data_IF_823913386000
#
_entry.id   IF_823913386000
#
_cell.length_a   1.000
_cell.length_b   1.000
_cell.length_c   1.000
_cell.angle_alpha   90.00
_cell.angle_beta   90.00
_cell.angle_gamma   90.00
#
_symmetry.space_group_name_H-M   'P 1'
#
loop_
_entity.id
_entity.type
_entity.pdbx_description
1 polymer ?
#
# COMPACT_ATOMS: atom_id res chain seq x y z
N UNK A 1 -28.15 9.68 29.75
CA UNK A 1 -28.72 8.14 29.80
C UNK A 1 -28.91 8.23 27.77
N UNK A 2 -28.04 7.05 26.86
CA UNK A 2 -28.93 7.04 25.65
C UNK A 2 -30.44 6.60 25.89
N UNK A 3 -30.88 7.20 24.87
CA UNK A 3 -32.24 6.60 25.07
C UNK A 3 -32.59 5.41 24.00
N UNK A 4 -33.68 4.57 24.93
CA UNK A 4 -34.08 2.96 25.09
C UNK A 4 -34.20 2.83 23.92
N UNK A 5 -33.32 2.58 22.84
CA UNK A 5 -33.85 1.83 21.24
C UNK A 5 -34.47 0.70 21.98
N UNK A 6 -35.85 -0.20 21.73
CA UNK A 6 -36.49 -1.13 21.74
C UNK A 6 -35.77 -2.31 20.86
N UNK A 7 -34.89 -3.34 21.68
CA UNK A 7 -34.16 -3.76 20.92
C UNK A 7 -34.86 -5.07 20.62
N UNK A 8 -36.04 -5.32 20.54
CA UNK A 8 -37.28 -6.48 20.36
C UNK A 8 -37.40 -6.09 18.88
N UNK A 9 -37.24 -5.26 18.31
CA UNK A 9 -37.59 -4.66 17.05
C UNK A 9 -36.91 -4.91 15.98
N UNK A 10 -35.80 -5.45 16.13
CA UNK A 10 -34.03 -5.93 15.51
C UNK A 10 -34.89 -7.57 14.88
N UNK A 11 -34.63 -7.40 13.17
CA UNK A 11 -34.58 -8.73 12.72
C UNK A 11 -33.74 -10.18 13.03
N UNK A 12 -34.28 -10.66 14.20
CA UNK A 12 -33.24 -11.40 15.25
C UNK A 12 -33.46 -13.06 14.24
N UNK A 13 -32.28 -13.41 14.18
CA UNK A 13 -31.83 -14.97 13.27
C UNK A 13 -32.12 -16.09 14.68
N UNK A 14 -33.18 -16.42 14.28
CA UNK A 14 -33.28 -17.37 14.95
C UNK A 14 -32.77 -18.73 14.51
N UNK A 15 -32.31 -19.48 15.68
CA UNK A 15 -31.51 -20.85 15.98
C UNK A 15 -32.26 -21.62 16.74
N UNK A 16 -32.23 -22.70 16.09
CA UNK A 16 -33.26 -24.49 16.92
C UNK A 16 -31.84 -25.05 17.69
N UNK A 17 -32.51 -25.42 19.14
CA UNK A 17 -32.08 -25.88 19.57
C UNK A 17 -31.40 -27.13 19.41
N UNK A 18 -30.50 -27.83 19.62
CA UNK A 18 -29.10 -28.89 19.09
C UNK A 18 -28.93 -28.41 17.67
N UNK A 19 -28.70 -27.45 17.26
CA UNK A 19 -27.69 -27.13 15.96
C UNK A 19 -26.38 -26.96 16.64
N UNK A 20 -26.09 -27.14 17.55
CA UNK A 20 -24.72 -26.58 18.05
C UNK A 20 -23.99 -25.85 18.37
N UNK A 21 -24.73 -24.54 18.72
CA UNK A 21 -24.47 -22.95 18.86
C UNK A 21 -24.67 -22.85 20.37
N UNK A 22 -23.37 -23.35 21.14
CA UNK A 22 -23.22 -23.47 22.24
C UNK A 22 -22.55 -22.09 23.37
N UNK A 23 -22.67 -21.86 24.06
CA UNK A 23 -22.24 -20.58 25.01
C UNK A 23 -21.92 -21.01 26.09
N UNK A 24 -20.82 -20.64 26.94
CA UNK A 24 -20.32 -20.19 28.15
C UNK A 24 -21.18 -19.22 28.84
N UNK A 25 -22.41 -18.55 29.96
CA UNK A 25 -22.26 -17.71 30.56
C UNK A 25 -21.89 -17.58 32.09
N UNK A 26 -20.46 -16.61 31.94
CA UNK A 26 -19.91 -16.58 33.19
C UNK A 26 -20.12 -15.60 34.60
N UNK A 27 -20.25 -15.64 35.26
CA UNK A 27 -20.80 -14.92 36.37
C UNK A 27 -20.19 -15.57 37.81
N UNK A 28 -19.53 -14.38 37.89
CA UNK A 28 -18.79 -14.30 39.32
C UNK A 28 -17.78 -15.64 39.11
N UNK A 29 -17.79 -16.44 39.92
CA UNK A 29 -17.37 -17.86 40.32
C UNK A 29 -17.89 -19.03 39.58
N UNK A 30 -19.06 -18.73 38.71
CA UNK A 30 -19.86 -19.63 38.52
C UNK A 30 -19.82 -19.49 36.68
N UNK A 31 -20.40 -21.00 36.31
CA UNK A 31 -20.60 -21.49 34.80
C UNK A 31 -21.27 -21.83 34.58
N UNK A 32 -22.32 -21.56 33.09
CA UNK A 32 -23.72 -21.85 32.87
C UNK A 32 -23.81 -22.24 31.78
N UNK A 33 -23.64 -23.37 31.24
CA UNK A 33 -23.70 -23.90 29.52
C UNK A 33 -25.14 -23.34 29.28
N UNK A 34 -25.43 -22.65 27.95
CA UNK A 34 -26.56 -22.72 26.94
C UNK A 34 -25.93 -22.52 25.50
N UNK A 35 -27.48 -23.04 24.97
CA UNK A 35 -27.41 -23.13 23.97
C UNK A 35 -28.15 -21.52 23.23
N UNK A 36 -28.30 -21.03 21.35
CA UNK A 36 -28.45 -20.39 21.83
C UNK A 36 -29.91 -20.65 20.90
N UNK A 37 -31.15 -19.68 21.10
CA UNK A 37 -32.36 -19.23 20.54
C UNK A 37 -32.39 -18.53 19.29
N UNK A 38 -31.45 -17.72 19.64
CA UNK A 38 -31.61 -16.42 18.25
C UNK A 38 -29.85 -15.84 18.74
N UNK A 39 -29.73 -14.69 18.15
CA UNK A 39 -28.75 -13.58 17.95
C UNK A 39 -29.10 -12.89 16.90
N UNK A 40 -28.51 -12.05 17.37
CA UNK A 40 -27.53 -10.41 16.56
C UNK A 40 -26.53 -9.99 16.75
N UNK A 41 -26.21 -9.17 16.45
CA UNK A 41 -24.66 -8.40 16.85
C UNK A 41 -24.94 -8.01 18.12
N UNK A 42 -25.66 -7.46 18.76
CA UNK A 42 -26.20 -6.52 19.81
C UNK A 42 -26.53 -7.57 21.02
N UNK A 43 -26.77 -8.55 20.35
CA UNK A 43 -27.88 -9.33 21.47
C UNK A 43 -27.30 -10.83 21.40
N UNK A 44 -28.11 -11.60 22.31
CA UNK A 44 -28.05 -13.13 22.44
C UNK A 44 -29.26 -13.49 22.76
N UNK A 45 -30.49 -14.73 22.34
CA UNK A 45 -31.13 -14.94 23.43
C UNK A 45 -30.55 -16.55 23.59
N UNK A 46 -30.19 -17.36 25.02
CA UNK A 46 -30.07 -18.58 25.05
C UNK A 46 -31.10 -19.29 25.94
N UNK A 47 -30.79 -20.74 25.97
CA UNK A 47 -31.24 -21.49 26.56
C UNK A 47 -30.51 -22.16 27.50
N UNK A 48 -30.88 -21.91 28.74
CA UNK A 48 -29.65 -22.53 29.65
C UNK A 48 -29.84 -23.84 29.89
N UNK A 49 -28.83 -24.67 29.68
CA UNK A 49 -28.79 -26.09 29.65
C UNK A 49 -28.27 -26.99 30.75
N UNK A 50 -27.93 -25.77 31.82
CA UNK A 50 -27.29 -26.03 33.16
C UNK A 50 -27.44 -25.12 33.71
N UNK A 51 -27.77 -25.19 34.95
CA UNK A 51 -27.60 -24.27 36.36
C UNK A 51 -28.82 -23.49 36.42
N UNK A 52 -28.59 -22.10 37.36
CA UNK A 52 -29.74 -21.56 37.37
C UNK A 52 -29.23 -20.21 36.44
N UNK A 53 -30.42 -19.53 36.16
CA UNK A 53 -30.87 -18.05 35.20
C UNK A 53 -29.85 -17.22 36.40
N UNK A 54 -29.23 -16.13 35.74
CA UNK A 54 -28.85 -15.15 36.46
C UNK A 54 -30.16 -13.78 36.20
N UNK A 55 -30.08 -12.79 37.46
CA UNK A 55 -31.07 -11.86 37.32
C UNK A 55 -31.08 -11.31 36.36
N UNK A 56 -32.45 -10.65 36.06
CA UNK A 56 -32.38 -9.15 35.02
C UNK A 56 -31.69 -8.11 35.73
N UNK A 57 -30.80 -7.72 34.47
CA UNK A 57 -30.32 -6.19 35.06
C UNK A 57 -29.22 -6.71 35.62
N UNK A 58 -28.44 -8.42 35.51
CA UNK A 58 -27.22 -8.18 35.86
C UNK A 58 -25.90 -8.48 35.03
N UNK A 59 -25.12 -8.39 35.19
CA UNK A 59 -23.61 -8.25 34.28
C UNK A 59 -23.32 -9.32 34.08
N UNK A 60 -23.26 -9.75 32.71
CA UNK A 60 -22.50 -11.67 32.69
C UNK A 60 -21.12 -11.14 31.90
N UNK A 61 -20.51 -11.91 31.57
CA UNK A 61 -20.01 -12.55 30.54
C UNK A 61 -20.35 -13.63 29.77
N UNK A 62 -20.11 -13.81 28.69
CA UNK A 62 -20.58 -14.84 27.44
C UNK A 62 -19.72 -15.25 26.62
N UNK A 63 -19.51 -16.44 26.03
CA UNK A 63 -18.29 -17.32 25.14
C UNK A 63 -18.63 -17.96 24.47
N UNK A 64 -18.63 -18.26 23.16
CA UNK A 64 -19.36 -18.69 22.29
C UNK A 64 -18.27 -20.07 22.90
N UNK A 65 -18.82 -21.65 22.26
CA UNK A 65 -17.96 -22.70 22.71
C UNK A 65 -18.51 -23.71 21.35
N UNK A 66 -17.42 -24.72 21.33
CA UNK A 66 -17.72 -24.98 20.05
C UNK A 66 -17.70 -24.27 18.74
N UNK A 67 -18.57 -24.76 17.46
CA UNK A 67 -18.44 -24.30 16.25
C UNK A 67 -18.34 -22.17 16.40
N UNK A 68 -17.03 -21.76 16.31
CA UNK A 68 -16.92 -20.45 16.23
C UNK A 68 -16.56 -19.81 17.37
N UNK A 69 -16.30 -21.11 17.95
CA UNK A 69 -15.37 -20.59 19.30
C UNK A 69 -14.49 -19.40 19.12
N UNK A 70 -14.30 -18.52 20.59
CA UNK A 70 -13.52 -17.77 21.13
C UNK A 70 -12.77 -17.95 22.16
N UNK A 71 -11.68 -17.41 22.59
CA UNK A 71 -10.93 -17.13 23.71
C UNK A 71 -11.71 -15.95 24.23
N UNK A 72 -12.28 -15.03 23.80
CA UNK A 72 -12.60 -13.70 24.13
C UNK A 72 -14.20 -14.12 24.59
N UNK A 73 -14.59 -13.72 26.00
CA UNK A 73 -15.68 -13.57 26.56
C UNK A 73 -16.02 -12.22 26.21
N UNK A 74 -17.28 -11.85 26.19
CA UNK A 74 -18.04 -10.71 25.58
C UNK A 74 -19.02 -10.33 27.21
N UNK A 75 -18.73 -8.89 27.17
CA UNK A 75 -19.34 -8.31 28.46
C UNK A 75 -21.24 -8.27 27.58
N UNK A 76 -21.99 -8.50 28.84
CA UNK A 76 -23.36 -8.49 28.59
C UNK A 76 -24.47 -8.13 29.50
N UNK A 77 -25.47 -7.78 29.70
CA UNK A 77 -26.32 -7.43 30.58
C UNK A 77 -27.15 -8.16 29.90
N UNK A 78 -28.22 -9.12 31.00
CA UNK A 78 -28.91 -9.58 31.56
C UNK A 78 -30.21 -8.96 31.61
N UNK A 79 -31.38 -8.91 30.06
CA UNK A 79 -32.51 -8.00 29.72
C UNK A 79 -34.03 -8.69 30.07
N UNK A 80 -33.91 -10.10 29.92
CA UNK A 80 -34.70 -10.73 30.22
C UNK A 80 -34.75 -11.95 30.08
N UNK A 81 -35.76 -12.61 31.19
CA UNK A 81 -35.27 -14.00 31.93
C UNK A 81 -36.90 -14.49 31.19
N UNK A 82 -37.06 -15.53 30.98
CA UNK A 82 -38.30 -16.44 30.37
C UNK A 82 -38.01 -17.83 30.49
N UNK A 83 -39.15 -18.51 29.69
CA UNK A 83 -38.83 -19.97 29.48
C UNK A 83 -39.29 -20.25 27.59
N UNK A 84 -38.02 -21.26 27.42
CA UNK A 84 -38.17 -21.52 25.97
C UNK A 84 -38.18 -23.50 26.14
N UNK A 85 -39.53 -23.60 25.66
CA UNK A 85 -40.17 -25.33 25.70
C UNK A 85 -40.14 -25.21 27.74
N UNK A 86 -39.04 -26.57 28.26
CA UNK A 86 -38.92 -26.73 29.30
C UNK A 86 -37.68 -26.00 30.43
N UNK A 87 -36.47 -25.33 29.14
CA UNK A 87 -35.58 -24.70 29.58
C UNK A 87 -35.78 -23.13 29.73
N UNK A 88 -35.26 -22.65 30.82
CA UNK A 88 -34.60 -21.63 31.22
C UNK A 88 -34.73 -20.34 29.85
N UNK A 89 -35.14 -19.30 29.19
CA UNK A 89 -34.47 -18.50 28.76
C UNK A 89 -34.05 -17.18 28.63
N UNK A 90 -32.82 -16.32 28.64
CA UNK A 90 -32.51 -15.35 29.06
C UNK A 90 -32.20 -14.85 27.76
N UNK A 91 -32.73 -13.56 27.59
CA UNK A 91 -32.11 -12.56 26.83
C UNK A 91 -30.93 -11.37 27.18
N UNK A 92 -29.66 -11.38 26.23
CA UNK A 92 -28.51 -10.72 26.98
C UNK A 92 -28.77 -9.53 25.95
N UNK A 93 -28.39 -8.33 26.28
CA UNK A 93 -27.47 -7.40 25.60
C UNK A 93 -25.96 -7.38 25.85
N UNK A 94 -25.62 -7.47 24.14
CA UNK A 94 -23.77 -7.00 24.45
C UNK A 94 -23.61 -5.58 24.67
N UNK A 95 -22.46 -5.80 25.68
CA UNK A 95 -21.75 -4.68 25.83
C UNK A 95 -20.54 -3.99 25.18
N UNK A 96 -20.74 -3.44 23.79
CA UNK A 96 -19.33 -3.02 23.37
C UNK A 96 -18.75 -2.91 24.20
N UNK A 97 -17.06 -2.96 23.49
CA UNK A 97 -16.06 -2.95 24.23
C UNK A 97 -15.34 -1.74 24.37
N UNK A 98 -15.97 -0.59 23.75
CA UNK A 98 -15.70 0.81 23.18
C UNK A 98 -14.99 1.25 23.37
N UNK A 99 -13.32 1.01 22.94
CA UNK A 99 -11.97 0.91 22.57
C UNK A 99 -11.95 0.76 20.86
N UNK A 100 -12.14 2.82 20.79
CA UNK A 100 -11.83 2.64 19.14
C UNK A 100 -10.61 2.02 18.87
N UNK A 101 -10.55 1.20 17.93
CA UNK A 101 -9.42 0.98 16.90
C UNK A 101 -8.29 2.23 16.71
N UNK A 102 -7.80 2.38 17.18
CA UNK A 102 -6.51 3.91 17.19
C UNK A 102 -5.88 3.83 15.30
N UNK A 103 -6.29 3.09 14.62
CA UNK A 103 -5.00 2.56 13.70
C UNK A 103 -5.76 3.97 12.40
N UNK A 104 -5.16 4.58 12.02
CA UNK A 104 -5.13 4.76 10.50
C UNK A 104 -5.57 4.26 9.44
N UNK A 105 -6.72 4.63 9.15
CA UNK A 105 -7.66 3.94 8.27
C UNK A 105 -7.73 5.07 7.05
N UNK A 106 -7.51 3.85 5.77
CA UNK A 106 -8.05 5.16 4.62
C UNK A 106 -9.46 4.46 3.99
N UNK A 107 -10.09 6.10 3.31
CA UNK A 107 -11.42 5.30 2.77
C UNK A 107 -11.20 4.80 1.65
N UNK A 108 -12.62 3.90 1.56
CA UNK A 108 -12.11 2.90 0.16
C UNK A 108 -12.85 3.70 -0.70
N UNK A 109 -13.28 4.57 -1.71
CA UNK A 109 -13.73 5.48 -2.88
C UNK A 109 -15.63 4.77 -3.22
N UNK A 110 -16.21 5.32 -3.48
CA UNK A 110 -17.63 4.68 -4.00
C UNK A 110 -17.29 4.26 -5.32
N UNK A 111 -16.71 5.19 -6.40
CA UNK A 111 -16.55 4.75 -7.73
C UNK A 111 -15.31 3.45 -7.94
N UNK A 112 -14.84 3.13 -6.88
CA UNK A 112 -13.75 1.63 -6.74
C UNK A 112 -14.41 0.59 -6.10
N UNK A 113 -15.03 -0.08 -5.90
CA UNK A 113 -15.72 -0.71 -4.57
C UNK A 113 -14.51 -2.12 -4.88
N UNK A 114 -14.29 -1.87 -3.44
CA UNK A 114 -13.81 -2.94 -2.31
C UNK A 114 -14.64 -4.01 -1.89
N UNK A 115 -14.54 -4.95 -1.65
CA UNK A 115 -15.42 -6.31 -1.41
C UNK A 115 -14.49 -7.16 -0.67
N UNK A 116 -14.99 -8.12 0.72
CA UNK A 116 -14.95 -9.06 1.34
C UNK A 116 -16.03 -10.09 1.13
N UNK A 117 -15.74 -11.40 1.32
CA UNK A 117 -16.64 -12.37 1.79
C UNK A 117 -15.75 -13.30 2.95
N UNK A 118 -16.61 -14.17 3.86
CA UNK A 118 -16.13 -15.09 4.54
C UNK A 118 -17.00 -16.28 5.13
N UNK A 119 -16.65 -17.41 4.74
CA UNK A 119 -17.85 -18.32 5.72
C UNK A 119 -18.39 -17.29 7.20
N UNK A 120 -19.30 -17.95 6.92
CA UNK A 120 -20.24 -17.59 8.37
C UNK A 120 -19.68 -18.64 9.44
N UNK A 121 -19.31 -18.50 10.79
CA UNK A 121 -18.90 -18.70 11.82
C UNK A 121 -19.54 -20.11 12.43
N UNK A 122 -20.89 -19.44 12.09
CA UNK A 122 -21.97 -20.33 13.12
C UNK A 122 -22.65 -21.31 11.62
N UNK A 123 -23.12 -20.74 10.86
CA UNK A 123 -23.99 -21.99 10.09
C UNK A 123 -23.67 -22.21 8.53
N UNK A 124 -23.50 -23.63 8.62
CA UNK A 124 -22.21 -24.25 7.60
C UNK A 124 -22.90 -23.90 6.16
N UNK A 125 -21.97 -23.77 5.04
CA UNK A 125 -22.48 -23.44 4.17
C UNK A 125 -22.96 -22.19 3.66
N UNK A 126 -22.84 -21.04 4.66
CA UNK A 126 -23.26 -19.51 4.51
C UNK A 126 -22.09 -18.37 3.92
N UNK A 127 -22.22 -17.94 3.66
CA UNK A 127 -21.27 -16.82 3.23
C UNK A 127 -21.76 -15.68 3.43
N UNK A 128 -20.94 -14.86 4.01
CA UNK A 128 -21.12 -13.59 4.71
C UNK A 128 -20.57 -12.68 3.25
N UNK A 129 -21.03 -11.48 3.16
CA UNK A 129 -20.77 -10.60 1.99
C UNK A 129 -20.42 -9.34 2.81
N UNK A 130 -19.74 -8.08 2.15
CA UNK A 130 -19.02 -7.25 2.85
C UNK A 130 -18.59 -6.31 1.58
N UNK A 131 -19.21 -5.41 1.85
CA UNK A 131 -18.15 -4.19 1.28
C UNK A 131 -17.08 -3.43 2.18
N UNK A 132 -16.11 -3.31 1.56
CA UNK A 132 -14.85 -3.03 2.66
C UNK A 132 -15.07 -0.79 2.08
N UNK A 133 -15.53 -0.69 3.06
CA UNK A 133 -15.55 1.18 3.35
C UNK A 133 -14.62 1.87 3.78
N UNK A 134 -13.36 1.28 4.44
CA UNK A 134 -12.10 1.90 4.98
C UNK A 134 -11.15 0.81 5.36
N UNK A 135 -9.57 0.47 4.86
CA UNK A 135 -9.25 -0.21 5.49
C UNK A 135 -7.18 0.64 5.19
N UNK A 136 -6.93 0.15 6.79
CA UNK A 136 -5.47 0.19 7.01
C UNK A 136 -4.48 -0.93 7.04
N UNK A 137 -3.30 -0.39 7.96
CA UNK A 137 -2.03 -1.66 7.62
C UNK A 137 -2.79 -2.37 9.15
N UNK A 138 -4.05 -2.30 9.90
CA UNK A 138 -4.05 -3.24 10.86
C UNK A 138 -5.35 -3.81 10.66
N UNK A 139 -5.87 -3.36 9.88
CA UNK A 139 -7.36 -3.71 9.74
C UNK A 139 -8.33 -3.20 8.63
N UNK A 140 -9.76 -3.39 8.71
CA UNK A 140 -10.69 -3.37 7.91
C UNK A 140 -11.77 -2.17 8.61
N UNK A 141 -12.33 -1.69 7.48
CA UNK A 141 -14.35 -1.55 8.42
C UNK A 141 -14.46 -1.72 6.80
N UNK A 142 -15.68 -3.14 7.20
CA UNK A 142 -16.72 -3.71 7.00
C UNK A 142 -18.04 -3.21 6.63
N UNK A 143 -18.61 -2.97 5.70
CA UNK A 143 -20.09 -2.40 5.74
C UNK A 143 -21.18 -4.36 5.01
N UNK A 144 -21.61 -4.92 5.99
CA UNK A 144 -22.24 -6.00 5.83
C UNK A 144 -23.32 -5.91 4.49
N UNK A 145 -23.36 -6.37 3.42
CA UNK A 145 -24.39 -6.51 2.48
C UNK A 145 -26.24 -6.67 2.98
N UNK A 146 -26.19 -7.71 4.59
CA UNK A 146 -27.31 -7.76 4.75
C UNK A 146 -26.96 -7.02 6.16
N UNK A 147 -28.59 -6.52 6.68
CA UNK A 147 -28.70 -5.99 8.12
C UNK A 147 -27.72 -6.53 9.36
N UNK A 148 -28.14 -7.98 9.26
CA UNK A 148 -28.08 -8.44 10.34
C UNK A 148 -27.11 -9.25 10.18
N UNK A 149 -25.54 -9.39 10.00
CA UNK A 149 -24.84 -10.25 9.31
C UNK A 149 -24.76 -10.92 11.56
N UNK A 150 -24.69 -12.27 11.30
CA UNK A 150 -24.56 -13.38 12.39
C UNK A 150 -23.08 -12.84 12.69
N UNK A 151 -22.28 -12.07 13.42
CA UNK A 151 -21.14 -11.79 13.86
C UNK A 151 -21.13 -10.98 15.52
N UNK A 152 -19.75 -11.64 16.03
CA UNK A 152 -20.07 -10.78 17.67
C UNK A 152 -18.81 -10.51 17.47
N UNK A 153 -17.93 -9.84 18.57
CA UNK A 153 -16.88 -8.97 18.86
C UNK A 153 -15.84 -10.70 19.47
N UNK A 154 -14.56 -10.48 19.01
CA UNK A 154 -13.78 -11.48 19.15
C UNK A 154 -13.66 -12.49 18.45
N UNK A 155 -14.33 -12.60 17.46
CA UNK A 155 -14.85 -14.02 16.34
C UNK A 155 -13.53 -13.65 15.54
N UNK A 156 -13.21 -14.46 14.91
CA UNK A 156 -11.60 -15.10 13.76
C UNK A 156 -12.94 -15.19 12.37
N UNK A 157 -12.69 -14.73 11.35
CA UNK A 157 -12.72 -14.39 10.18
C UNK A 157 -11.84 -14.73 9.63
N UNK A 158 -11.77 -15.85 8.36
CA UNK A 158 -10.90 -15.73 7.57
C UNK A 158 -11.67 -15.18 6.01
N UNK A 159 -10.92 -14.05 5.58
CA UNK A 159 -10.97 -12.56 4.57
C UNK A 159 -10.88 -13.33 3.18
N UNK A 160 -11.73 -13.63 2.00
CA UNK A 160 -11.05 -13.22 0.94
C UNK A 160 -11.50 -11.74 0.19
N UNK A 161 -10.65 -11.00 0.38
CA UNK A 161 -10.54 -9.89 -0.44
C UNK A 161 -10.49 -9.64 -1.88
N UNK A 162 -11.28 -8.68 -2.19
CA UNK A 162 -11.55 -8.48 -3.37
C UNK A 162 -11.21 -6.98 -3.81
N UNK A 163 -9.96 -6.62 -4.16
CA UNK A 163 -9.47 -5.37 -5.16
C UNK A 163 -9.88 -5.18 -6.39
N UNK A 164 -10.17 -4.10 -6.81
CA UNK A 164 -10.14 -3.40 -8.23
C UNK A 164 -7.97 -3.75 -8.63
N UNK A 165 -8.06 -4.06 -9.72
CA UNK A 165 -7.00 -4.66 -10.22
C UNK A 165 -5.88 -5.02 -9.47
N UNK A 166 -6.28 -6.07 -8.24
CA UNK A 166 -5.08 -6.84 -7.90
C UNK A 166 -5.80 -8.11 -7.70
N UNK A 167 -4.83 -9.20 -7.51
CA UNK A 167 -4.92 -11.10 -7.13
C UNK A 167 -5.91 -10.51 -5.56
N UNK A 168 -6.75 -11.53 -5.81
CA UNK A 168 -7.75 -11.70 -4.28
C UNK A 168 -6.86 -12.48 -3.59
N UNK A 169 -6.84 -11.75 -2.26
CA UNK A 169 -6.01 -11.98 -1.26
C UNK A 169 -6.46 -12.80 0.43
N UNK A 170 -6.52 -13.81 0.45
CA UNK A 170 -6.93 -14.21 1.59
C UNK A 170 -6.26 -14.09 2.80
N UNK A 171 -7.10 -13.51 4.06
CA UNK A 171 -6.13 -13.26 4.96
C UNK A 171 -7.46 -13.56 6.45
N UNK A 172 -6.56 -13.88 7.23
CA UNK A 172 -7.20 -14.05 8.66
C UNK A 172 -7.70 -12.64 9.73
N UNK A 173 -8.64 -12.30 10.28
CA UNK A 173 -8.63 -10.90 10.82
C UNK A 173 -9.48 -11.47 11.94
N UNK A 174 -9.88 -10.73 13.23
CA UNK A 174 -10.40 -10.95 14.21
C UNK A 174 -11.51 -9.33 14.53
N UNK A 175 -12.97 -9.82 14.08
CA UNK A 175 -14.15 -8.93 14.57
C UNK A 175 -13.65 -8.06 15.97
N UNK A 176 -13.38 -6.75 15.70
CA UNK A 176 -12.84 -6.18 17.28
C UNK A 176 -14.25 -4.91 17.32
N UNK A 177 -15.40 -4.90 16.52
CA UNK A 177 -16.59 -4.24 16.74
C UNK A 177 -17.47 -4.54 15.34
N UNK A 178 -19.23 -5.09 15.87
CA UNK A 178 -20.32 -4.58 15.10
C UNK A 178 -20.51 -3.53 15.70
N UNK A 179 -21.12 -2.33 14.83
CA UNK A 179 -22.18 -1.43 14.86
C UNK A 179 -22.89 -1.41 13.36
N UNK A 180 -23.99 -1.55 13.54
CA UNK A 180 -24.92 -1.68 12.39
C UNK A 180 -24.62 -0.73 11.38
N UNK A 181 -24.55 -0.66 10.47
CA UNK A 181 -24.18 -2.07 9.26
C UNK A 181 -22.56 -1.45 9.11
N UNK A 182 -21.60 -1.63 9.99
CA UNK A 182 -20.45 -1.52 10.27
C UNK A 182 -19.68 -2.64 11.30
N UNK A 183 -18.55 -3.11 10.13
CA UNK A 183 -17.66 -4.16 11.47
C UNK A 183 -16.20 -3.80 11.24
N UNK A 184 -16.16 -3.82 12.44
CA UNK A 184 -14.48 -3.19 12.53
C UNK A 184 -13.66 -5.20 12.35
N UNK A 185 -12.67 -5.42 11.47
CA UNK A 185 -11.90 -6.45 11.72
C UNK A 185 -9.98 -6.12 12.22
N UNK A 186 -10.00 -6.54 12.49
CA UNK A 186 -7.95 -6.40 12.64
C UNK A 186 -7.74 -7.09 12.23
N UNK A 187 -6.94 -7.36 11.74
CA UNK A 187 -5.76 -8.06 10.66
C UNK A 187 -4.87 -8.76 11.88
N UNK A 188 -4.82 -10.56 11.61
CA UNK A 188 -4.06 -11.38 12.26
C UNK A 188 -2.72 -11.67 11.41
N UNK A 189 -2.05 -11.01 11.73
CA UNK A 189 -0.12 -11.15 11.14
C UNK A 189 -0.63 -10.89 9.59
N UNK A 190 -0.88 -9.48 9.19
CA UNK A 190 -0.96 -9.10 7.87
C UNK A 190 0.23 -9.05 6.63
N UNK A 191 -0.01 -9.89 5.52
CA UNK A 191 1.37 -10.44 4.91
C UNK A 191 1.50 -9.37 4.34
N UNK A 192 2.87 -9.32 3.66
CA UNK A 192 3.44 -8.03 2.74
C UNK A 192 2.73 -8.08 1.34
N UNK A 193 1.95 -8.95 1.02
CA UNK A 193 1.03 -9.43 -0.30
C UNK A 193 -0.28 -8.47 0.00
N UNK A 194 -0.57 -8.25 0.73
CA UNK A 194 -1.85 -7.45 1.44
C UNK A 194 -1.64 -6.45 1.84
N UNK A 195 -0.49 -5.59 2.29
CA UNK A 195 -0.07 -4.16 1.86
C UNK A 195 -0.31 -3.98 0.87
N UNK A 196 0.86 -4.84 0.10
CA UNK A 196 0.88 -4.31 -1.71
C UNK A 196 -0.38 -4.32 -2.31
N UNK A 197 -1.00 -4.83 -2.19
CA UNK A 197 -2.44 -5.26 -3.04
C UNK A 197 -3.27 -4.03 -2.17
N UNK A 198 -3.37 -3.70 -0.96
CA UNK A 198 -4.07 -2.55 -0.18
C UNK A 198 -3.44 -1.53 -0.81
N UNK A 199 -2.42 -0.60 -1.02
CA UNK A 199 -1.35 0.44 -1.56
C UNK A 199 -1.84 0.35 -2.71
N UNK A 200 -1.66 -0.99 -3.70
CA UNK A 200 -1.61 -0.34 -5.35
C UNK A 200 -3.53 -0.08 -5.36
N UNK A 201 -4.09 -0.65 -4.81
CA UNK A 201 -5.69 -0.28 -4.61
C UNK A 201 -6.08 0.85 -3.73
N UNK A 202 -5.29 1.32 -2.93
CA UNK A 202 -5.67 2.92 -2.37
C UNK A 202 -5.21 3.93 -3.08
N UNK A 203 -4.20 4.23 -3.83
CA UNK A 203 -3.61 4.89 -5.03
C UNK A 203 -4.03 4.82 -6.11
N UNK A 204 -4.60 3.68 -6.79
CA UNK A 204 -5.41 3.46 -7.77
C UNK A 204 -6.55 4.58 -7.71
N UNK A 205 -7.66 4.60 -6.93
CA UNK A 205 -8.35 4.73 -6.58
C UNK A 205 -8.89 6.90 -5.81
N UNK A 206 -7.34 7.03 -5.37
CA UNK A 206 -7.37 8.34 -5.37
C UNK A 206 -6.19 9.06 -5.34
N UNK A 207 -6.32 9.86 -6.20
CA UNK A 207 -4.78 10.54 -6.85
C UNK A 207 -4.29 11.33 -5.78
N UNK A 208 -4.78 11.96 -4.83
CA UNK A 208 -4.58 13.09 -3.74
C UNK A 208 -4.19 11.56 -2.49
N UNK A 209 -3.74 10.63 -3.06
CA UNK A 209 -3.21 9.83 -1.20
C UNK A 209 -1.70 9.49 -2.02
N UNK A 210 -0.55 9.44 -1.49
CA UNK A 210 0.63 9.61 -1.84
C UNK A 210 1.34 8.07 -0.84
N UNK A 211 2.63 7.69 -1.15
CA UNK A 211 2.86 6.65 -1.07
C UNK A 211 3.68 6.88 0.39
N UNK A 212 4.04 8.19 0.35
CA UNK A 212 4.19 8.77 1.99
C UNK A 212 3.26 8.72 2.82
N UNK A 213 2.22 9.12 2.54
CA UNK A 213 0.70 9.15 3.34
C UNK A 213 0.32 8.11 3.68
N UNK A 214 0.38 6.59 3.44
CA UNK A 214 0.38 5.10 3.43
C UNK A 214 1.25 4.45 4.18
N UNK A 215 2.45 5.05 4.21
CA UNK A 215 3.69 4.65 5.19
C UNK A 215 2.91 5.21 6.60
N UNK A 216 3.00 6.69 6.94
CA UNK A 216 2.28 7.09 7.89
C UNK A 216 1.69 6.83 8.97
N UNK A 217 0.49 6.12 7.54
CA UNK A 217 -0.62 5.05 8.30
C UNK A 217 -0.17 3.49 8.67
N UNK A 218 0.95 3.45 8.54
CA UNK A 218 1.59 1.64 8.60
C UNK A 218 1.71 0.27 7.58
N UNK A 219 0.49 1.31 6.52
CA UNK A 219 0.65 1.04 5.18
C UNK A 219 2.31 0.10 4.48
N UNK A 220 2.66 -0.94 4.59
CA UNK A 220 4.05 -0.95 3.67
C UNK A 220 3.51 -1.07 2.05
N UNK A 221 4.44 0.40 1.77
CA UNK A 221 4.24 0.41 0.00
C UNK A 221 5.55 0.01 -0.37
N UNK A 222 5.31 -0.75 -1.13
CA UNK A 222 6.50 -1.01 -2.35
C UNK A 222 6.19 -0.50 -3.56
N UNK A 223 7.10 -1.50 -4.08
CA UNK A 223 6.79 -0.44 -5.95
C UNK A 223 5.41 -0.09 -6.20
N UNK A 224 4.98 0.84 -6.55
CA UNK A 224 3.55 2.00 -6.97
C UNK A 224 3.95 1.83 -8.68
N UNK A 225 4.81 1.31 -9.34
CA UNK A 225 4.95 1.49 -10.56
C UNK A 225 3.34 1.40 -11.62
N UNK A 226 2.50 0.51 -10.51
CA UNK A 226 1.23 0.04 -11.44
C UNK A 226 0.17 0.98 -11.51
N UNK A 227 0.37 2.32 -10.69
CA UNK A 227 -0.23 3.56 -10.27
C UNK A 227 -0.22 4.26 -11.00
N UNK A 228 1.32 4.59 -11.42
CA UNK A 228 1.84 5.62 -12.36
C UNK A 228 1.86 5.49 -14.24
N UNK A 229 2.12 6.24 -14.73
CA UNK A 229 2.43 6.35 -16.36
C UNK A 229 3.25 6.94 -16.30
N UNK A 230 4.51 5.97 -17.34
CA UNK A 230 5.52 6.71 -17.96
C UNK A 230 5.69 7.64 -18.99
N UNK A 231 5.97 8.96 -19.48
CA UNK A 231 5.64 9.64 -20.76
C UNK A 231 6.91 10.38 -20.95
N UNK A 232 6.97 11.52 -21.94
CA UNK A 232 7.32 12.51 -22.33
C UNK A 232 6.96 13.88 -21.85
N UNK A 233 7.91 15.15 -21.17
CA UNK A 233 7.15 16.07 -21.23
C UNK A 233 7.28 17.12 -22.70
N UNK A 234 6.11 17.36 -22.66
CA UNK A 234 6.13 17.35 -24.27
C UNK A 234 5.14 19.41 -24.71
N UNK A 235 4.83 20.00 -23.19
CA UNK A 235 4.49 21.23 -23.32
C UNK A 235 5.50 22.29 -22.47
N UNK A 236 5.74 23.07 -22.87
CA UNK A 236 6.36 24.10 -22.23
C UNK A 236 5.90 24.10 -20.67
N UNK A 237 4.20 23.71 -19.95
CA UNK A 237 3.89 23.48 -19.00
C UNK A 237 4.24 22.60 -17.97
N UNK A 238 4.67 21.63 -18.53
CA UNK A 238 4.82 20.13 -18.65
C UNK A 238 6.79 20.39 -17.96
N UNK A 239 7.66 21.37 -19.05
CA UNK A 239 8.86 21.41 -18.38
C UNK A 239 8.43 22.78 -17.45
N UNK A 240 7.88 23.28 -16.89
CA UNK A 240 7.72 24.16 -16.09
C UNK A 240 7.60 23.47 -14.68
N UNK A 241 6.67 22.20 -14.85
CA UNK A 241 6.30 21.13 -13.77
C UNK A 241 7.74 20.35 -13.37
N UNK A 242 8.38 19.71 -14.22
CA UNK A 242 9.63 19.15 -14.06
C UNK A 242 10.66 19.88 -13.21
N UNK A 243 11.18 21.59 -13.55
CA UNK A 243 11.37 22.43 -12.57
C UNK A 243 11.44 22.99 -11.64
N UNK A 244 10.15 22.65 -11.17
CA UNK A 244 9.46 22.84 -9.84
C UNK A 244 9.82 21.50 -9.08
N UNK A 245 9.60 20.63 -9.84
CA UNK A 245 9.76 19.26 -8.93
C UNK A 245 11.27 19.13 -9.23
N UNK A 246 12.26 19.79 -9.40
CA UNK A 246 13.73 19.60 -9.17
C UNK A 246 13.79 20.59 -8.09
N UNK A 247 13.31 21.72 -7.76
CA UNK A 247 13.87 22.75 -6.73
C UNK A 247 13.16 21.97 -5.67
N UNK A 248 11.99 21.32 -5.79
CA UNK A 248 11.55 20.68 -4.39
C UNK A 248 12.33 19.61 -3.61
N UNK A 249 12.75 18.87 -4.95
CA UNK A 249 13.39 17.56 -4.24
C UNK A 249 14.65 18.34 -3.64
N UNK A 250 15.60 19.53 -4.72
CA UNK A 250 16.54 19.83 -4.03
C UNK A 250 16.57 20.85 -2.34
N UNK A 251 15.84 21.13 -1.96
CA UNK A 251 15.38 21.98 -0.92
C UNK A 251 14.56 20.90 -0.16
N UNK A 252 13.90 19.73 -0.16
CA UNK A 252 13.83 18.79 0.74
C UNK A 252 15.52 17.89 1.16
N UNK A 253 15.92 18.12 0.23
CA UNK A 253 17.51 17.40 0.72
C UNK A 253 18.68 18.22 1.39
N UNK A 254 17.94 19.91 1.08
CA UNK A 254 18.55 21.08 1.97
C UNK A 254 19.76 21.65 1.20
N UNK A 255 19.68 21.55 -0.11
CA UNK A 255 20.36 22.02 -1.62
C UNK A 255 19.64 23.39 -1.56
N UNK A 256 20.03 24.01 -2.63
CA UNK A 256 19.32 25.07 -3.73
C UNK A 256 18.66 25.65 -2.68
N UNK A 257 18.25 25.67 -1.45
CA UNK A 257 17.24 26.79 -0.67
C UNK A 257 16.87 28.29 -1.23
N UNK A 258 18.15 28.90 -1.70
CA UNK A 258 17.73 30.29 -2.06
C UNK A 258 17.32 30.26 -3.90
N UNK A 259 17.25 28.72 -4.79
CA UNK A 259 17.38 29.10 -5.66
C UNK A 259 15.61 28.95 -6.23
N UNK A 260 15.12 29.64 -7.03
CA UNK A 260 13.88 29.36 -8.06
C UNK A 260 13.80 28.60 -9.19
N UNK A 261 12.70 28.79 -9.59
CA UNK A 261 12.41 27.84 -11.00
C UNK A 261 13.27 28.35 -12.17
N UNK A 262 13.82 29.49 -12.73
CA UNK A 262 14.50 29.95 -13.48
C UNK A 262 15.84 29.64 -12.97
N UNK A 263 16.25 29.34 -12.31
CA UNK A 263 17.59 29.37 -12.31
C UNK A 263 17.77 27.89 -12.59
N UNK A 264 17.13 26.90 -12.34
CA UNK A 264 17.17 25.91 -12.33
C UNK A 264 17.15 25.32 -14.18
N UNK A 265 16.91 25.72 -14.96
CA UNK A 265 16.99 26.51 -16.67
C UNK A 265 18.26 25.81 -17.16
N UNK A 266 18.34 25.18 -18.26
CA UNK A 266 19.79 24.46 -18.49
C UNK A 266 19.65 24.34 -20.05
N UNK A 267 21.07 24.89 -20.61
CA UNK A 267 20.83 25.16 -22.13
C UNK A 267 20.68 23.31 -22.14
N UNK A 268 21.04 22.41 -21.53
CA UNK A 268 21.09 21.05 -22.33
C UNK A 268 20.18 21.01 -22.49
N UNK A 269 18.83 21.50 -22.12
CA UNK A 269 17.42 21.06 -22.34
C UNK A 269 17.05 21.12 -23.71
N UNK A 270 17.80 21.82 -24.63
CA UNK A 270 17.74 22.11 -26.54
C UNK A 270 18.05 20.61 -26.91
N UNK A 271 18.77 19.80 -26.25
CA UNK A 271 19.17 18.62 -26.93
C UNK A 271 18.80 17.36 -26.40
N UNK A 272 18.04 17.61 -25.14
CA UNK A 272 17.09 16.48 -24.59
C UNK A 272 15.84 15.89 -24.19
N UNK A 273 15.98 14.56 -23.83
CA UNK A 273 14.29 14.35 -24.05
C UNK A 273 14.33 14.15 -22.53
N UNK A 274 13.07 14.56 -21.52
CA UNK A 274 12.22 14.83 -20.54
C UNK A 274 11.05 13.41 -20.49
N UNK A 275 12.17 12.55 -19.53
CA UNK A 275 11.47 11.42 -19.44
C UNK A 275 10.75 11.59 -18.27
N UNK A 276 9.35 11.04 -17.61
CA UNK A 276 8.26 11.59 -16.63
C UNK A 276 7.48 10.49 -16.04
N UNK A 277 7.19 10.35 -14.96
CA UNK A 277 6.72 9.48 -14.24
C UNK A 277 5.73 10.30 -13.67
N UNK A 278 4.13 10.03 -14.08
CA UNK A 278 2.97 10.68 -13.26
C UNK A 278 2.19 9.67 -12.64
N UNK A 279 1.76 10.98 -11.51
CA UNK A 279 0.48 9.95 -10.72
C UNK A 279 -0.72 10.92 -10.72
N UNK A 280 -1.57 10.32 -10.96
CA UNK A 280 -2.86 11.08 -10.88
C UNK A 280 -3.01 12.16 -12.36
N UNK A 281 -2.14 12.55 -13.08
CA UNK A 281 -1.92 12.95 -14.54
C UNK A 281 -0.58 14.24 -13.78
N UNK A 282 -0.43 14.78 -12.56
CA UNK A 282 0.71 14.95 -12.09
C UNK A 282 2.22 14.41 -12.55
N UNK A 283 3.66 15.27 -12.68
CA UNK A 283 4.58 15.02 -12.36
C UNK A 283 5.23 14.61 -11.25
N UNK A 284 5.48 13.15 -10.90
CA UNK A 284 5.94 12.99 -9.75
C UNK A 284 7.44 12.78 -9.42
N UNK A 285 7.57 12.23 -10.69
CA UNK A 285 9.03 11.51 -11.02
C UNK A 285 9.30 12.32 -12.24
N UNK A 286 11.07 12.65 -12.56
CA UNK A 286 11.65 12.53 -14.15
C UNK A 286 12.98 12.02 -13.90
N UNK A 287 13.48 12.11 -15.50
CA UNK A 287 14.83 12.03 -15.44
C UNK A 287 15.15 12.74 -16.82
N UNK A 288 16.24 13.11 -17.33
CA UNK A 288 16.19 13.63 -18.41
C UNK A 288 17.53 12.92 -19.13
N UNK A 289 16.99 12.84 -20.58
CA UNK A 289 18.44 12.11 -21.22
C UNK A 289 18.79 13.24 -22.28
N UNK A 290 20.33 13.42 -22.35
CA UNK A 290 20.76 14.26 -23.12
C UNK A 290 21.55 13.91 -24.27
N UNK A 291 21.59 14.29 -25.41
CA UNK A 291 21.89 13.37 -27.01
C UNK A 291 23.65 14.04 -27.20
N UNK A 292 24.27 13.73 -26.53
CA UNK A 292 25.72 14.51 -26.56
C UNK A 292 26.26 14.51 -28.18
N UNK A 293 25.81 13.66 -29.19
CA UNK A 293 26.51 13.40 -30.15
C UNK A 293 28.11 13.70 -30.60
N UNK A 294 28.65 13.76 -30.00
CA UNK A 294 30.08 13.70 -29.77
C UNK A 294 30.74 15.22 -29.63
N UNK A 295 29.91 16.01 -29.05
CA UNK A 295 30.38 17.23 -28.87
C UNK A 295 30.42 17.72 -27.17
N UNK A 296 31.38 17.87 -26.67
CA UNK A 296 31.62 18.14 -25.56
C UNK A 296 30.80 19.31 -24.69
N UNK A 297 30.38 20.26 -25.82
CA UNK A 297 30.00 21.43 -25.08
C UNK A 297 28.02 20.89 -24.47
N UNK A 298 27.90 19.94 -25.29
CA UNK A 298 26.60 19.04 -25.07
C UNK A 298 26.41 18.51 -23.87
N UNK A 299 28.07 18.03 -23.24
CA UNK A 299 27.91 17.19 -22.27
C UNK A 299 27.80 18.44 -20.93
N UNK A 300 26.97 17.21 -20.00
CA UNK A 300 26.67 18.51 -18.97
C UNK A 300 28.07 18.17 -17.43
N UNK A 301 28.19 17.06 -17.69
CA UNK A 301 28.78 16.31 -16.90
C UNK A 301 30.52 16.72 -17.35
N UNK A 302 30.78 17.25 -18.31
CA UNK A 302 32.35 17.48 -19.00
C UNK A 302 31.91 19.28 -18.80
N UNK A 303 31.14 19.99 -19.17
CA UNK A 303 30.86 21.42 -19.49
C UNK A 303 30.77 22.23 -17.63
N UNK A 304 30.23 21.05 -16.99
CA UNK A 304 29.59 21.74 -15.92
C UNK A 304 29.95 20.58 -14.53
N UNK A 305 30.59 19.95 -14.91
CA UNK A 305 30.82 19.14 -14.14
C UNK A 305 32.29 19.13 -13.49
N UNK A 306 33.30 19.19 -14.88
CA UNK A 306 34.23 19.26 -15.31
C UNK A 306 34.96 17.93 -15.44
N UNK A 307 34.12 16.73 -15.14
CA UNK A 307 34.65 15.51 -15.39
C UNK A 307 35.29 15.10 -17.01
N UNK A 308 36.36 14.46 -16.69
CA UNK A 308 36.95 13.74 -17.84
C UNK A 308 36.30 12.49 -18.65
N UNK A 309 35.75 12.58 -19.72
CA UNK A 309 35.40 11.47 -20.12
C UNK A 309 36.27 10.96 -20.86
N UNK A 310 36.36 9.34 -20.78
CA UNK A 310 37.64 8.85 -21.72
C UNK A 310 37.54 8.62 -23.33
N UNK A 311 38.18 8.70 -23.84
CA UNK A 311 38.40 8.77 -25.63
C UNK A 311 37.62 7.85 -26.16
N UNK A 312 37.58 6.50 -25.40
CA UNK A 312 37.20 5.38 -26.06
C UNK A 312 35.47 5.68 -26.23
N UNK A 313 35.04 6.16 -25.26
CA UNK A 313 33.39 6.54 -24.91
C UNK A 313 32.83 7.68 -25.15
N UNK A 314 33.88 8.29 -26.32
CA UNK A 314 33.75 9.42 -27.39
C UNK A 314 33.52 8.81 -28.59
N UNK A 315 34.55 7.89 -28.94
CA UNK A 315 34.34 7.05 -30.05
C UNK A 315 33.59 6.38 -30.38
N UNK A 316 32.74 5.73 -29.00
CA UNK A 316 31.52 4.54 -29.50
C UNK A 316 30.14 6.00 -29.04
N UNK A 317 30.65 6.88 -28.68
CA UNK A 317 29.03 7.53 -28.62
C UNK A 317 28.18 6.62 -27.10
N UNK A 318 27.85 8.06 -26.48
CA UNK A 318 26.87 7.91 -25.58
C UNK A 318 25.74 9.09 -24.97
N UNK A 319 24.80 9.06 -24.74
CA UNK A 319 23.64 9.46 -24.01
C UNK A 319 24.11 9.89 -22.04
N UNK A 320 23.47 11.14 -22.02
CA UNK A 320 24.11 11.26 -20.89
C UNK A 320 22.64 10.97 -19.67
N UNK A 321 22.30 10.41 -19.06
CA UNK A 321 20.94 10.45 -18.03
C UNK A 321 21.62 11.34 -16.74
N UNK A 322 20.87 12.32 -16.39
CA UNK A 322 21.06 13.19 -15.44
C UNK A 322 19.72 13.91 -15.04
N UNK A 323 20.13 14.97 -13.84
CA UNK A 323 19.42 16.02 -13.34
C UNK A 323 18.03 15.15 -12.33
N UNK A 324 17.95 14.09 -12.15
CA UNK A 324 16.88 13.05 -11.96
C UNK A 324 16.25 13.63 -10.87
N UNK A 325 14.79 13.67 -10.66
CA UNK A 325 14.20 14.16 -9.08
C UNK A 325 12.82 13.13 -9.57
N UNK A 326 12.32 13.13 -7.72
CA UNK A 326 11.50 12.24 -7.36
C UNK A 326 10.50 13.35 -6.33
N UNK A 327 9.49 13.47 -6.11
CA UNK A 327 9.11 13.73 -5.43
C UNK A 327 9.12 13.32 -4.10
N UNK A 328 9.24 14.03 -2.92
CA UNK A 328 9.35 13.46 -1.91
C UNK A 328 8.75 12.53 -1.55
N UNK A 329 7.38 12.36 -1.63
CA UNK A 329 6.37 11.39 -1.12
C UNK A 329 6.33 10.59 -1.70
N UNK A 330 6.97 10.60 -2.66
CA UNK A 330 6.86 9.15 -3.74
C UNK A 330 8.55 8.77 -3.91
N UNK A 331 9.60 9.29 -2.96
CA UNK A 331 10.65 8.42 -2.88
C UNK A 331 10.49 7.06 -2.16
N UNK A 332 11.37 6.05 -2.34
CA UNK A 332 10.98 4.81 -1.95
C UNK A 332 10.13 4.12 -2.08
N UNK A 333 9.55 4.44 -3.30
CA UNK A 333 7.90 3.73 -3.85
C UNK A 333 8.34 2.96 -5.49
N UNK A 334 9.74 2.41 -5.32
CA UNK A 334 9.90 1.94 -6.97
C UNK A 334 10.40 2.41 -8.24
N UNK A 335 9.70 3.97 -7.79
CA UNK A 335 9.78 4.36 -9.10
C UNK A 335 10.69 4.90 -9.97
N UNK A 336 12.04 5.02 -9.29
CA UNK A 336 13.67 5.37 -10.25
C UNK A 336 14.18 4.46 -10.99
N UNK A 337 13.61 3.13 -11.04
CA UNK A 337 14.73 2.05 -11.51
C UNK A 337 13.79 2.04 -12.85
N UNK A 338 12.34 1.83 -12.90
CA UNK A 338 11.51 2.46 -13.99
C UNK A 338 11.79 3.15 -15.08
N UNK A 339 12.14 4.61 -14.70
CA UNK A 339 12.65 5.85 -15.05
C UNK A 339 13.70 5.39 -15.92
N UNK A 340 14.87 4.90 -15.24
CA UNK A 340 16.46 4.27 -15.35
C UNK A 340 16.24 2.90 -17.10
N UNK A 341 15.57 2.17 -16.51
CA UNK A 341 15.30 1.17 -17.82
C UNK A 341 14.01 2.21 -18.77
N UNK A 342 13.52 3.25 -19.21
CA UNK A 342 12.70 4.49 -19.88
C UNK A 342 14.48 4.99 -20.29
N UNK A 343 15.64 5.12 -19.45
CA UNK A 343 16.48 6.25 -20.02
C UNK A 343 17.09 5.29 -21.22
N UNK A 344 17.46 4.24 -20.77
CA UNK A 344 18.12 2.41 -21.68
C UNK A 344 17.30 2.42 -22.82
N UNK A 345 16.23 2.55 -22.60
CA UNK A 345 15.15 1.83 -24.21
C UNK A 345 15.46 3.04 -24.90
N UNK A 346 15.26 4.50 -24.44
CA UNK A 346 15.70 5.58 -25.20
C UNK A 346 17.47 5.74 -25.79
N UNK A 347 18.34 5.58 -25.28
CA UNK A 347 19.54 5.21 -25.95
C UNK A 347 19.90 4.25 -26.65
N UNK A 348 19.36 3.04 -25.95
CA UNK A 348 19.29 2.21 -27.13
C UNK A 348 18.85 2.32 -28.59
N UNK A 349 17.43 2.97 -28.66
CA UNK A 349 16.31 3.03 -29.86
C UNK A 349 17.12 3.90 -30.53
N UNK A 350 17.89 5.27 -29.75
CA UNK A 350 18.64 6.06 -30.54
C UNK A 350 19.80 5.73 -31.11
N UNK A 351 20.33 4.36 -31.18
CA UNK A 351 21.61 3.53 -31.74
C UNK A 351 22.37 4.39 -30.79
N UNK A 352 22.62 4.52 -29.14
CA UNK A 352 23.54 4.99 -28.15
C UNK A 352 23.29 3.30 -27.54
N UNK A 353 24.82 2.77 -27.41
CA UNK A 353 25.27 1.79 -26.36
C UNK A 353 25.57 2.00 -25.05
N UNK A 354 25.75 3.43 -24.57
CA UNK A 354 26.12 3.89 -23.51
C UNK A 354 25.01 4.64 -22.85
N UNK A 355 25.13 4.70 -21.24
CA UNK A 355 24.38 6.01 -20.45
C UNK A 355 25.53 6.34 -19.73
N UNK A 356 25.50 7.64 -19.85
CA UNK A 356 26.49 8.23 -18.91
C UNK A 356 25.69 8.71 -17.95
N UNK A 357 26.05 8.74 -16.37
CA UNK A 357 25.75 9.59 -15.33
C UNK A 357 26.57 10.29 -14.42
N UNK A 358 25.98 11.00 -13.71
CA UNK A 358 26.74 11.27 -12.52
C UNK A 358 25.67 11.37 -11.08
N UNK A 359 26.61 10.98 -9.95
CA UNK A 359 25.85 10.65 -8.81
C UNK A 359 26.42 11.12 -7.30
N UNK A 360 25.96 11.77 -6.48
CA UNK A 360 26.71 11.73 -5.07
C UNK A 360 27.45 10.44 -4.51
N UNK A 361 27.78 10.02 -3.35
CA UNK A 361 28.11 9.04 -2.38
C UNK A 361 26.77 8.36 -1.95
N UNK A 362 25.64 9.55 -1.84
CA UNK A 362 24.66 8.31 -1.12
C UNK A 362 23.80 7.02 -1.77
N UNK A 363 23.98 8.04 -3.68
CA UNK A 363 23.37 7.05 -4.77
C UNK A 363 24.55 6.09 -5.18
N UNK A 364 25.55 5.96 -4.99
CA UNK A 364 26.25 5.25 -5.74
C UNK A 364 26.30 3.70 -5.76
N UNK A 365 25.71 3.24 -4.75
CA UNK A 365 25.29 2.14 -4.49
C UNK A 365 23.98 1.43 -4.99
N UNK A 366 23.26 2.40 -5.14
CA UNK A 366 21.90 1.88 -6.37
C UNK A 366 22.20 2.09 -7.57
N UNK A 367 23.18 2.84 -7.90
CA UNK A 367 23.53 3.11 -9.39
C UNK A 367 23.86 1.96 -9.92
N UNK A 368 24.95 1.14 -8.62
CA UNK A 368 25.37 -0.06 -9.13
C UNK A 368 25.17 -0.89 -9.33
N UNK A 369 24.21 -1.71 -8.17
CA UNK A 369 23.09 -2.17 -8.49
C UNK A 369 22.20 -2.00 -9.97
N UNK A 370 21.86 -1.33 -10.59
CA UNK A 370 21.77 -0.65 -11.71
C UNK A 370 22.40 -1.51 -12.97
N UNK A 371 23.55 -2.08 -11.92
CA UNK A 371 24.51 -2.16 -13.69
C UNK A 371 25.43 -1.30 -13.88
N UNK A 372 25.75 -0.07 -13.19
CA UNK A 372 26.15 1.01 -13.93
C UNK A 372 28.05 0.89 -13.18
N UNK A 373 28.86 1.28 -13.87
CA UNK A 373 30.06 1.18 -13.40
C UNK A 373 31.10 2.60 -13.47
N UNK A 374 31.72 3.21 -12.14
CA UNK A 374 32.15 4.23 -11.61
C UNK A 374 33.58 3.99 -13.09
N UNK A 375 33.76 5.17 -13.18
CA UNK A 375 34.76 5.84 -14.11
C UNK A 375 35.60 6.95 -13.27
N UNK A 376 35.13 8.16 -12.91
CA UNK A 376 35.51 9.09 -12.49
C UNK A 376 34.92 9.21 -10.80
N UNK A 377 35.85 9.83 -9.68
CA UNK A 377 35.70 10.96 -8.68
C UNK A 377 36.19 11.76 -8.99
N UNK A 378 34.98 13.02 -8.70
CA UNK A 378 35.44 14.26 -8.50
C UNK A 378 35.11 15.30 -7.64
N UNK A 379 35.40 16.26 -7.10
CA UNK A 379 34.74 17.38 -6.49
C UNK A 379 34.09 18.41 -7.57
N UNK A 380 33.05 18.71 -7.22
CA UNK A 380 32.48 19.13 -8.38
C UNK A 380 31.66 20.43 -7.35
N UNK A 381 31.50 21.63 -8.10
CA UNK A 381 30.39 22.96 -7.38
C UNK A 381 29.44 23.32 -8.44
N UNK A 382 28.84 22.63 -8.86
CA UNK A 382 27.98 23.00 -10.28
C UNK A 382 27.18 24.11 -10.37
N UNK A 383 27.01 24.67 -8.96
CA UNK A 383 26.18 25.84 -7.87
C UNK A 383 26.97 26.57 -6.97
N UNK A 384 27.35 27.93 -6.73
CA UNK A 384 27.47 28.73 -5.55
C UNK A 384 27.04 27.38 -4.32
N UNK A 385 27.37 27.23 -3.51
CA UNK A 385 27.59 26.47 -2.52
C UNK A 385 26.96 25.37 -2.63
N UNK A 386 26.98 24.19 -3.21
CA UNK A 386 26.54 22.74 -3.55
C UNK A 386 27.37 22.30 -4.25
N UNK A 387 28.81 22.04 -3.17
CA UNK A 387 29.49 21.33 -3.06
C UNK A 387 30.10 19.84 -2.73
N UNK A 388 30.19 18.79 -3.65
CA UNK A 388 29.78 17.54 -2.94
C UNK A 388 31.03 16.73 -4.22
N UNK A 389 31.13 15.32 -3.64
CA UNK A 389 31.89 14.68 -4.17
C UNK A 389 31.11 13.45 -4.86
N UNK A 390 31.05 14.08 -6.56
CA UNK A 390 30.42 13.59 -7.99
C UNK A 390 31.27 12.25 -8.60
N UNK A 391 30.73 11.08 -8.59
CA UNK A 391 30.70 9.92 -9.35
C UNK A 391 29.96 10.37 -10.90
N UNK A 392 31.09 9.86 -11.62
CA UNK A 392 31.16 10.08 -12.74
C UNK A 392 30.92 8.32 -12.90
N UNK A 393 29.66 8.31 -13.95
CA UNK A 393 29.43 6.51 -13.68
C UNK A 393 28.82 6.09 -15.10
N UNK A 394 29.22 5.09 -15.69
CA UNK A 394 28.75 4.72 -17.28
C UNK A 394 27.84 2.92 -17.12
N UNK A 395 27.02 3.20 -17.79
CA UNK A 395 26.28 1.89 -18.03
C UNK A 395 26.22 1.50 -19.39
N UNK A 396 26.48 0.13 -19.61
CA UNK A 396 26.57 -0.76 -20.81
C UNK A 396 25.45 -1.83 -21.10
N UNK A 397 24.60 -0.70 -21.80
CA UNK A 397 23.29 -1.78 -22.80
C UNK A 397 23.51 -3.02 -22.66
N UNK A 398 24.99 -3.41 -23.70
CA UNK A 398 24.98 -4.19 -24.49
C UNK A 398 25.22 -5.66 -22.93
N UNK A 399 26.56 -5.13 -22.18
CA UNK A 399 27.04 -6.04 -21.33
C UNK A 399 25.94 -6.62 -20.12
N UNK A 400 24.57 -5.62 -19.85
CA UNK A 400 23.80 -6.19 -19.42
C UNK A 400 22.86 -7.20 -20.15
N UNK A 401 23.64 -7.93 -21.08
CA UNK A 401 22.94 -8.75 -21.44
C UNK A 401 23.61 -9.93 -22.09
N UNK A 402 24.84 -10.09 -21.72
CA UNK A 402 26.18 -10.73 -22.00
C UNK A 402 26.14 -12.07 -20.80
N UNK A 403 25.25 -11.27 -19.55
CA UNK A 403 25.12 -12.88 -18.42
C UNK A 403 23.77 -12.93 -17.87
N UNK A 404 23.45 -13.95 -17.29
CA UNK A 404 22.13 -14.05 -16.89
C UNK A 404 22.12 -13.05 -15.70
N UNK A 405 21.18 -12.04 -15.09
CA UNK A 405 21.28 -11.45 -14.40
C UNK A 405 20.89 -11.40 -12.72
N UNK A 406 22.04 -10.86 -12.19
CA UNK A 406 22.44 -11.27 -10.54
C UNK A 406 21.43 -11.54 -9.75
N UNK A 407 20.49 -9.90 -10.13
CA UNK A 407 19.72 -9.27 -9.38
C UNK A 407 17.94 -9.35 -10.19
N UNK A 408 17.10 -8.99 -9.35
CA UNK A 408 15.78 -8.61 -9.92
C UNK A 408 15.78 -6.86 -10.83
N UNK A 409 16.91 -6.09 -10.03
CA UNK A 409 16.77 -4.61 -10.88
C UNK A 409 18.23 -4.75 -11.80
N UNK A 410 18.93 -5.61 -12.26
CA UNK A 410 19.59 -5.87 -13.60
C UNK A 410 18.71 -6.75 -14.14
N UNK A 411 18.07 -7.38 -13.84
CA UNK A 411 17.14 -7.76 -14.78
C UNK A 411 16.15 -7.60 -15.24
N UNK A 412 15.82 -6.15 -14.86
CA UNK A 412 14.56 -5.12 -15.19
C UNK A 412 15.13 -4.75 -16.24
N UNK A 413 16.66 -3.69 -15.74
CA UNK A 413 17.46 -3.45 -16.83
C UNK A 413 18.07 -4.04 -17.77
N UNK A 414 18.55 -4.97 -17.68
CA UNK A 414 18.64 -6.11 -19.27
C UNK A 414 17.43 -6.27 -20.09
N UNK A 415 16.30 -6.48 -19.30
CA UNK A 415 15.18 -6.42 -20.15
C UNK A 415 14.76 -5.61 -21.12
N UNK A 416 15.17 -4.40 -20.60
CA UNK A 416 14.74 -3.04 -20.92
C UNK A 416 15.16 -2.40 -22.11
N UNK A 417 16.93 -2.79 -22.41
CA UNK A 417 17.94 -3.19 -23.25
C UNK A 417 17.77 -4.30 -24.04
N UNK A 418 17.11 -5.44 -24.50
CA UNK A 418 16.62 -6.08 -24.66
C UNK A 418 15.49 -5.83 -25.61
N UNK A 419 14.27 -5.55 -24.99
CA UNK A 419 13.20 -4.75 -25.32
C UNK A 419 13.38 -3.60 -26.67
N UNK A 420 14.58 -3.07 -26.18
CA UNK A 420 14.74 -1.94 -26.83
C UNK A 420 15.46 -2.37 -28.28
N UNK A 421 16.05 -3.69 -28.65
CA UNK A 421 16.65 -4.03 -30.02
C UNK A 421 18.37 -4.34 -29.60
N UNK A 422 18.23 -4.36 -28.58
CA UNK A 422 20.06 -4.33 -27.74
C UNK A 422 20.40 -5.97 -28.13
N UNK A 423 21.58 -6.60 -28.71
CA UNK A 423 22.05 -8.27 -28.49
C UNK A 423 23.07 -8.09 -28.00
N UNK A 424 23.38 -9.17 -27.44
CA UNK A 424 24.49 -9.21 -26.65
C UNK A 424 25.47 -9.79 -27.89
N UNK A 425 26.49 -9.21 -27.91
CA UNK A 425 28.08 -9.55 -28.81
C UNK A 425 27.65 -11.24 -29.01
N UNK A 426 27.91 -11.99 -30.09
CA UNK A 426 28.23 -12.69 -30.19
C UNK A 426 29.91 -13.46 -29.96
#
# INVERSE_FOLDING_TARGET
>A
MPEGHDFRSLQRRRVYLGEGLSFEVLRRDRRLDAEAVDLTSEGLGLAITHGDAPAVGERVRVRPVGRGATDTALPALVRHVGRVRDLTRIGLALIGDGSPARDTQFDCPEGQPAFATASCPWFFGEHLRFRIVRAGAEGVTLRAARPAPALLGGMELELDLQFAFAAAVRVRGRVTTVRRPYIGVAWDAPSPALHEALADYLLSADTTLTPARLRAGGVRVGSVERVVSYGYATSAGEHEEILALRLLAHKTSGHLEAASIADLRSPFDAHARHLTCRFGGRIVGYVRVIFVDGEPTRSQYVSWGGHEVPRWLWDAGFVEAGAGAMHPDFQRAGLFVALMQHAVRVAVQSGHRYVLGACDDELLAMYAAMGFELLEERMVEPRPGWRFRSHLIVLDAERLLAAPPATPTLAAMASAAGFAGMRAAA
#
